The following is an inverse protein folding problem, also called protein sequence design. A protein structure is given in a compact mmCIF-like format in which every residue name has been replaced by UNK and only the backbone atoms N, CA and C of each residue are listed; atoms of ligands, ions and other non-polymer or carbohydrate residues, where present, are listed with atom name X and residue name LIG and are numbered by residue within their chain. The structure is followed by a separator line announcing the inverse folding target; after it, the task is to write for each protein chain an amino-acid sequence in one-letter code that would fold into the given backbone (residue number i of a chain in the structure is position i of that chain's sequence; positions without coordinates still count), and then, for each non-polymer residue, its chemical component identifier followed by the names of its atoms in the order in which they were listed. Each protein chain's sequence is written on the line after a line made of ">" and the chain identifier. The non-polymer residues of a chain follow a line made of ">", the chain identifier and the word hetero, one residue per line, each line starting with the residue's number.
data_IF_750824057922
#
_entry.id   IF_750824057922
#
_cell.length_a   1.000
_cell.length_b   1.000
_cell.length_c   1.000
_cell.angle_alpha   90.00
_cell.angle_beta   90.00
_cell.angle_gamma   90.00
#
_symmetry.space_group_name_H-M   'P 1'
#
loop_
_entity.id
_entity.type
_entity.pdbx_description
1 polymer ?
#
# COMPACT_ATOMS: atom_id res chain seq x y z
N UNK A 1 17.72 -2.30 -3.26
CA UNK A 1 16.34 -2.60 -4.35
C UNK A 1 15.96 -1.46 -4.63
N UNK A 2 15.21 -1.28 -5.99
CA UNK A 2 15.71 -0.07 -6.70
C UNK A 2 14.23 0.23 -7.64
N UNK A 3 13.07 0.90 -7.30
CA UNK A 3 12.04 1.66 -8.04
C UNK A 3 12.02 2.74 -8.99
N UNK A 4 12.36 2.49 -10.35
CA UNK A 4 11.81 3.89 -11.24
C UNK A 4 10.47 4.09 -12.15
N UNK A 5 10.50 4.99 -12.69
CA UNK A 5 9.03 5.04 -13.56
C UNK A 5 9.72 6.48 -14.40
N UNK A 6 9.67 6.21 -15.82
CA UNK A 6 10.53 6.94 -16.52
C UNK A 6 9.40 7.63 -17.66
N UNK A 7 9.21 8.69 -17.68
CA UNK A 7 7.92 9.81 -18.63
C UNK A 7 6.61 8.87 -18.55
N UNK A 8 6.17 8.81 -17.52
CA UNK A 8 4.80 7.71 -17.48
C UNK A 8 3.48 8.71 -17.55
N UNK A 9 3.30 8.40 -18.30
CA UNK A 9 1.53 9.21 -19.19
C UNK A 9 0.54 8.82 -19.35
N UNK A 10 -0.39 8.79 -18.65
CA UNK A 10 -2.30 8.15 -18.98
C UNK A 10 -2.75 9.03 -19.32
N UNK A 11 -3.96 8.86 -20.42
CA UNK A 11 -5.11 9.42 -21.05
C UNK A 11 -6.34 8.69 -20.45
N UNK A 12 -7.46 9.27 -19.85
CA UNK A 12 -8.86 8.40 -20.33
C UNK A 12 -9.79 9.05 -20.60
N UNK A 13 -10.32 8.62 -22.20
CA UNK A 13 -10.79 9.50 -22.60
C UNK A 13 -10.34 10.62 -23.30
N UNK A 14 -10.28 11.99 -22.88
CA UNK A 14 -9.67 13.10 -23.21
C UNK A 14 -8.91 13.70 -22.37
N UNK A 15 -8.71 12.96 -21.04
CA UNK A 15 -8.17 14.00 -20.28
C UNK A 15 -6.89 13.38 -19.73
N UNK A 16 -6.05 14.01 -19.79
CA UNK A 16 -4.48 13.66 -19.21
C UNK A 16 -4.58 13.47 -17.77
N UNK A 17 -4.42 12.45 -17.31
CA UNK A 17 -4.07 12.20 -16.00
C UNK A 17 -3.11 12.51 -15.26
N UNK A 18 -2.25 11.20 -15.89
CA UNK A 18 -0.74 11.64 -15.51
C UNK A 18 0.20 12.07 -16.76
N UNK A 19 0.91 13.30 -16.90
CA UNK A 19 1.66 13.64 -17.51
C UNK A 19 3.33 13.52 -17.26
N UNK A 20 4.05 12.33 -18.38
CA UNK A 20 5.69 12.78 -18.06
C UNK A 20 6.67 12.54 -16.55
N UNK A 21 5.43 11.39 -15.82
CA UNK A 21 5.94 11.48 -14.55
C UNK A 21 7.52 10.59 -14.58
N UNK A 22 8.30 10.84 -13.55
CA UNK A 22 9.50 10.16 -13.41
C UNK A 22 9.81 10.25 -11.80
N UNK A 23 10.02 9.19 -11.51
CA UNK A 23 10.09 8.78 -9.86
C UNK A 23 11.12 8.12 -9.50
N UNK A 24 11.97 8.06 -9.06
CA UNK A 24 13.20 7.27 -8.37
C UNK A 24 12.94 6.79 -6.89
N UNK A 25 12.80 5.71 -6.41
CA UNK A 25 12.51 5.59 -5.03
C UNK A 25 13.59 4.23 -4.52
N UNK A 26 14.48 4.27 -3.39
CA UNK A 26 14.66 3.02 -3.15
C UNK A 26 14.98 2.50 -2.11
N UNK A 27 15.38 1.69 -1.69
CA UNK A 27 15.18 0.66 -0.49
C UNK A 27 15.42 1.89 0.49
N UNK A 28 14.07 1.36 1.82
CA UNK A 28 13.82 2.62 3.07
C UNK A 28 13.32 3.66 2.91
N UNK A 29 12.84 3.84 1.15
CA UNK A 29 11.94 4.80 0.97
C UNK A 29 10.72 5.46 1.49
N UNK A 30 9.99 5.81 1.70
CA UNK A 30 8.56 5.88 1.76
C UNK A 30 7.86 7.00 1.02
N UNK A 31 7.29 7.13 0.04
CA UNK A 31 6.72 8.29 -0.41
C UNK A 31 5.05 7.96 -0.06
N UNK A 32 4.61 9.81 0.71
CA UNK A 32 3.71 10.31 0.71
C UNK A 32 3.56 11.09 -0.13
N UNK A 33 2.05 10.28 -0.75
CA UNK A 33 1.85 10.28 -2.49
C UNK A 33 0.22 11.61 -2.29
N UNK A 34 0.51 12.67 -2.08
CA UNK A 34 -0.19 13.70 -2.02
C UNK A 34 -0.93 14.10 -3.38
N UNK A 35 -2.38 14.84 -3.13
CA UNK A 35 -2.71 15.70 -4.51
C UNK A 35 -4.05 15.22 -3.50
N UNK A 36 -4.84 16.29 -4.64
CA UNK A 36 -6.82 16.59 -4.56
C UNK A 36 -7.22 15.07 -5.30
N UNK A 37 -8.39 14.97 -4.58
CA UNK A 37 -9.28 13.70 -5.14
C UNK A 37 -9.57 14.24 -6.69
N UNK A 38 -9.28 12.81 -7.76
CA UNK A 38 -9.34 12.90 -8.78
C UNK A 38 -7.08 13.42 -9.70
N UNK A 39 -6.98 13.83 -8.61
CA UNK A 39 -5.79 14.23 -8.77
C UNK A 39 -4.76 12.73 -10.04
N UNK A 40 -5.10 11.66 -9.77
CA UNK A 40 -4.63 10.46 -10.92
C UNK A 40 -3.73 9.06 -9.56
N UNK A 41 -3.86 9.75 -8.38
CA UNK A 41 -2.68 8.82 -7.03
C UNK A 41 -3.38 7.55 -7.22
N UNK A 42 -4.55 7.36 -7.39
CA UNK A 42 -5.47 5.66 -7.43
C UNK A 42 -4.81 5.05 -8.58
N UNK A 43 -4.96 6.02 -10.01
CA UNK A 43 -4.45 5.54 -11.34
C UNK A 43 -3.00 5.16 -11.30
N UNK A 44 -1.78 6.30 -10.42
CA UNK A 44 -0.79 5.77 -10.34
C UNK A 44 -0.64 4.64 -9.68
N UNK A 45 -0.96 4.29 -8.72
CA UNK A 45 -1.07 3.12 -7.46
C UNK A 45 -1.53 1.92 -9.06
N UNK A 46 -2.50 2.12 -9.55
CA UNK A 46 -2.93 0.72 -10.21
C UNK A 46 -1.70 0.36 -10.87
N UNK A 47 -1.37 1.60 -12.27
CA UNK A 47 -0.50 1.13 -12.99
C UNK A 47 0.94 0.56 -12.17
N UNK A 48 1.39 0.95 -11.52
CA UNK A 48 2.65 0.57 -10.42
C UNK A 48 1.88 -0.98 -10.05
N UNK A 49 1.25 -1.22 -9.60
CA UNK A 49 0.38 -2.82 -9.29
C UNK A 49 0.32 -3.66 -10.70
N UNK A 50 0.39 -3.09 -11.40
CA UNK A 50 0.38 -3.64 -13.08
C UNK A 50 -1.13 -4.18 -13.30
N UNK A 51 -1.71 -3.73 -12.74
CA UNK A 51 -3.46 -3.81 -12.50
C UNK A 51 -4.48 -2.67 -13.65
N UNK A 52 -3.55 -1.76 -14.08
CA UNK A 52 -3.67 -0.88 -15.27
C UNK A 52 -2.46 -0.59 -16.25
N UNK A 53 -2.32 -1.54 -17.71
CA UNK A 53 -1.36 -1.29 -18.73
C UNK A 53 -1.53 -0.83 -19.92
N UNK A 54 -2.60 0.24 -19.88
CA UNK A 54 -3.14 0.97 -21.09
C UNK A 54 -2.10 2.62 -20.06
N UNK A 55 -0.71 2.71 -20.55
CA UNK A 55 -0.14 3.96 -19.85
C UNK A 55 1.48 4.15 -21.07
N UNK A 56 1.60 4.78 -20.98
CA UNK A 56 2.80 5.23 -21.94
C UNK A 56 4.05 5.90 -21.24
N UNK A 57 4.92 5.50 -21.50
CA UNK A 57 6.65 5.92 -20.11
C UNK A 57 6.87 3.98 -19.43
N UNK A 58 7.36 4.21 -18.74
CA UNK A 58 8.15 2.61 -18.16
C UNK A 58 8.11 2.65 -16.61
N UNK A 59 7.46 1.08 -16.34
CA UNK A 59 7.57 1.21 -14.66
C UNK A 59 8.73 -0.01 -14.59
N UNK A 60 9.49 0.08 -13.83
CA UNK A 60 10.84 -0.53 -13.53
C UNK A 60 10.97 -0.82 -12.00
N UNK A 61 10.87 -2.21 -12.04
CA UNK A 61 11.15 -2.61 -10.62
C UNK A 61 12.17 -4.15 -10.95
N UNK A 62 12.84 -3.62 -9.95
CA UNK A 62 13.91 -4.78 -9.64
C UNK A 62 13.51 -6.54 -9.86
N UNK A 63 14.20 -7.31 -10.53
CA UNK A 63 13.60 -8.46 -10.83
C UNK A 63 13.52 -8.98 -9.96
N UNK A 64 12.66 -10.52 -9.52
CA UNK A 64 11.71 -11.09 -8.21
C UNK A 64 11.65 -10.21 -6.70
N UNK A 65 11.23 -8.66 -6.98
CA UNK A 65 10.23 -8.37 -6.42
C UNK A 65 9.09 -7.88 -6.21
N UNK A 66 8.57 -8.59 -5.47
CA UNK A 66 7.13 -8.89 -5.03
C UNK A 66 6.16 -7.28 -4.98
N UNK A 67 5.62 -7.37 -5.45
CA UNK A 67 4.49 -5.78 -5.05
C UNK A 67 3.01 -6.47 -4.25
N UNK A 68 3.07 -6.00 -3.02
CA UNK A 68 1.98 -5.86 -2.15
C UNK A 68 1.11 -4.47 -2.42
N UNK A 69 -0.27 -4.61 -3.12
CA UNK A 69 -1.13 -3.54 -2.80
C UNK A 69 -2.14 -3.39 -1.88
N UNK A 70 -2.87 -2.72 -1.40
CA UNK A 70 -4.44 -2.72 -0.61
C UNK A 70 -4.77 -1.65 -1.07
N UNK A 71 -5.67 -1.77 -1.65
CA UNK A 71 -6.77 -0.75 -2.62
C UNK A 71 -7.95 -0.13 -1.33
N UNK A 72 -8.17 1.25 -1.84
CA UNK A 72 -8.88 2.01 -0.73
C UNK A 72 -10.08 1.09 -0.94
N UNK A 73 -10.62 -0.01 -1.49
CA UNK A 73 -11.96 -0.74 -0.88
C UNK A 73 -11.66 -1.71 -0.82
N UNK A 74 -12.29 -2.58 0.51
CA UNK A 74 -11.51 -3.97 1.15
C UNK A 74 -12.13 -4.99 0.13
N UNK A 75 -11.06 -5.82 -0.04
CA UNK A 75 -11.10 -6.59 -0.95
C UNK A 75 -11.06 -8.18 0.25
N UNK A 76 -12.08 -8.46 1.29
CA UNK A 76 -11.93 -10.04 1.68
C UNK A 76 -13.15 -10.81 1.55
N UNK A 77 -12.99 -11.81 1.35
CA UNK A 77 -13.90 -12.95 1.49
C UNK A 77 -14.99 -12.98 2.81
N UNK A 78 -16.04 -12.79 2.73
CA UNK A 78 -16.94 -12.20 4.06
C UNK A 78 -17.54 -13.41 4.24
N UNK A 79 -17.14 -14.50 3.59
CA UNK A 79 -17.62 -16.31 4.41
C UNK A 79 -16.54 -16.65 4.99
N UNK A 80 -15.35 -16.45 5.00
CA UNK A 80 -13.93 -16.72 5.93
C UNK A 80 -13.83 -15.89 6.83
N UNK A 81 -13.21 -16.64 7.88
CA UNK A 81 -12.60 -16.18 8.71
C UNK A 81 -11.53 -15.38 8.68
N UNK A 82 -10.63 -14.20 9.53
CA UNK A 82 -9.57 -13.59 9.03
C UNK A 82 -8.52 -14.90 9.00
N UNK A 83 -8.16 -15.83 9.45
CA UNK A 83 -6.95 -16.54 9.16
C UNK A 83 -6.92 -17.00 7.81
N UNK A 84 -8.42 -17.44 7.27
CA UNK A 84 -8.39 -18.02 6.22
C UNK A 84 -8.06 -16.79 4.98
N UNK A 85 -8.74 -15.79 5.47
CA UNK A 85 -8.34 -14.62 4.56
C UNK A 85 -6.76 -14.73 4.29
N UNK A 86 -6.13 -14.45 4.88
CA UNK A 86 -4.84 -14.17 4.87
C UNK A 86 -4.11 -15.28 4.44
N UNK A 87 -4.83 -16.82 4.74
CA UNK A 87 -4.08 -17.92 3.98
C UNK A 87 -4.67 -17.74 2.68
N UNK A 88 -5.32 -17.29 2.10
CA UNK A 88 -6.12 -17.32 0.77
C UNK A 88 -5.07 -16.45 -0.14
N UNK A 89 -3.98 -15.65 0.36
CA UNK A 89 -2.94 -14.34 -0.33
C UNK A 89 -1.81 -14.91 -0.09
N UNK A 90 -1.62 -15.89 1.21
CA UNK A 90 0.39 -16.71 0.87
C UNK A 90 0.00 -17.30 0.28
N UNK A 91 1.14 -17.15 -0.59
CA UNK A 91 1.19 -18.78 -1.74
C UNK A 91 3.03 -18.27 -2.02
N UNK A 92 3.04 -19.39 -3.19
CA UNK A 92 4.48 -19.56 -3.51
C UNK A 92 5.50 -20.19 -2.49
N UNK A 93 6.90 -20.34 -2.48
CA UNK A 93 7.52 -21.51 -1.68
C UNK A 93 7.73 -20.89 -0.40
N UNK A 94 7.37 -19.19 -0.08
CA UNK A 94 7.30 -19.39 1.48
C UNK A 94 6.08 -18.76 2.38
N UNK A 95 5.27 -19.82 1.66
CA UNK A 95 3.97 -18.98 1.85
C UNK A 95 3.41 -19.38 3.85
N UNK A 96 4.45 -20.75 4.23
CA UNK A 96 4.31 -21.34 5.53
C UNK A 96 4.93 -19.79 6.51
N UNK A 97 5.82 -19.25 5.89
CA UNK A 97 7.35 -18.31 6.75
C UNK A 97 6.24 -16.63 6.39
N UNK A 98 5.47 -16.66 5.45
CA UNK A 98 4.49 -15.17 4.90
C UNK A 98 3.62 -15.83 6.74
N UNK A 99 3.03 -17.15 6.19
CA UNK A 99 1.31 -16.68 7.16
C UNK A 99 2.31 -16.31 8.66
N UNK A 100 3.32 -17.11 9.37
CA UNK A 100 3.81 -16.72 10.46
C UNK A 100 4.58 -15.02 10.89
N UNK A 101 4.82 -14.85 9.74
CA UNK A 101 5.36 -13.45 9.69
C UNK A 101 3.35 -12.78 10.14
N UNK A 102 2.76 -12.88 8.93
CA UNK A 102 1.14 -12.08 9.51
C UNK A 102 0.44 -12.31 10.72
N UNK A 103 0.85 -13.88 11.29
CA UNK A 103 0.49 -14.04 12.43
C UNK A 103 1.01 -13.16 13.27
N UNK A 104 2.68 -12.75 13.29
CA UNK A 104 3.08 -11.60 14.24
C UNK A 104 2.53 -10.22 14.02
N UNK A 105 2.46 -9.98 12.88
CA UNK A 105 1.40 -8.41 12.36
C UNK A 105 0.27 -8.56 13.05
N UNK A 106 -0.62 -9.75 13.02
CA UNK A 106 -2.09 -9.37 13.69
C UNK A 106 -1.86 -9.52 15.25
N UNK A 107 -0.77 -10.23 15.81
CA UNK A 107 -0.63 -9.67 17.35
C UNK A 107 -0.26 -8.48 17.73
N UNK A 108 0.33 -7.92 16.50
CA UNK A 108 0.74 -6.27 17.30
C UNK A 108 -0.26 -5.30 16.72
N UNK A 109 -1.25 -5.70 15.99
CA UNK A 109 -2.25 -4.83 15.32
C UNK A 109 -3.33 -5.10 16.60
N UNK A 110 -3.38 -6.07 17.78
CA UNK A 110 -4.64 -6.26 18.53
C UNK A 110 -5.58 -7.44 17.80
N UNK A 111 -4.98 -8.38 17.01
CA UNK A 111 -6.39 -8.69 16.12
C UNK A 111 -6.95 -10.79 16.34
N UNK A 112 -5.73 -10.51 17.39
CA UNK A 112 -5.52 -12.27 17.67
C UNK A 112 -6.84 -12.77 18.46
N UNK A 113 -7.82 -12.35 19.07
CA UNK A 113 -8.75 -12.82 19.31
C UNK A 113 -9.76 -12.88 18.12
N UNK A 114 -9.49 -12.18 17.06
CA UNK A 114 -10.87 -12.15 15.81
C UNK A 114 -10.29 -13.23 15.08
N UNK A 115 -8.87 -13.87 15.23
CA UNK A 115 -8.57 -14.41 14.38
C UNK A 115 -8.98 -15.72 13.41
N UNK A 116 -9.68 -16.23 14.14
CA UNK A 116 -11.18 -17.35 14.15
C UNK A 116 -12.51 -16.51 13.52
N UNK A 117 -12.86 -15.01 13.93
CA UNK A 117 -14.14 -14.77 13.33
C UNK A 117 -14.18 -14.58 11.96
N UNK A 118 -15.45 -14.69 11.53
CA UNK A 118 -15.92 -14.65 9.90
C UNK A 118 -15.60 -12.96 9.77
N UNK A 119 -14.96 -12.67 8.67
CA UNK A 119 -14.62 -11.23 8.19
C UNK A 119 -16.06 -10.72 8.16
N UNK A 120 -17.02 -11.03 7.69
CA UNK A 120 -18.53 -10.19 7.53
C UNK A 120 -18.89 -9.44 8.78
N UNK A 121 -18.25 -10.15 10.42
CA UNK A 121 -18.80 -9.98 11.77
C UNK A 121 -17.36 -8.88 12.22
N UNK A 122 -16.97 -8.33 11.39
CA UNK A 122 -16.10 -7.38 11.85
C UNK A 122 -16.55 -5.80 11.44
N UNK A 123 -15.61 -4.74 12.20
CA UNK A 123 -16.32 -3.83 12.10
C UNK A 123 -15.44 -3.06 10.83
N UNK A 124 -15.89 -1.98 10.63
CA UNK A 124 -15.25 -1.66 9.46
C UNK A 124 -13.50 -1.16 9.64
N UNK A 125 -12.90 -0.52 10.62
CA UNK A 125 -11.80 -0.45 11.12
C UNK A 125 -11.19 -1.85 11.14
N UNK A 126 -11.47 -2.63 11.67
CA UNK A 126 -11.11 -4.22 11.89
C UNK A 126 -11.17 -5.15 10.67
N UNK A 127 -11.84 -4.73 9.06
CA UNK A 127 -11.86 -5.53 8.25
C UNK A 127 -10.55 -4.44 7.46
N UNK A 128 -10.78 -3.07 7.48
CA UNK A 128 -9.15 -2.47 7.10
C UNK A 128 -7.77 -3.08 7.55
N UNK A 129 -8.09 -3.47 8.76
CA UNK A 129 -6.99 -4.00 9.65
C UNK A 129 -6.17 -5.27 8.67
N UNK A 130 -7.43 -5.95 8.71
CA UNK A 130 -6.92 -7.84 7.57
C UNK A 130 -6.79 -7.05 6.38
N UNK A 131 -7.22 -6.32 5.42
CA UNK A 131 -7.07 -5.67 4.32
C UNK A 131 -5.44 -5.42 3.97
N UNK A 132 -5.05 -4.26 4.67
CA UNK A 132 -3.97 -4.25 5.25
C UNK A 132 -3.01 -5.18 5.57
N UNK A 133 -3.36 -6.29 6.18
CA UNK A 133 -2.39 -7.34 6.29
C UNK A 133 -2.43 -8.36 4.79
N UNK A 134 -3.18 -8.26 4.30
CA UNK A 134 -3.22 -9.02 2.84
C UNK A 134 -2.25 -8.55 1.99
N UNK A 135 -2.11 -6.85 1.99
CA UNK A 135 -1.15 -6.49 0.98
C UNK A 135 0.30 -6.84 1.58
N UNK A 136 0.36 -7.07 2.46
CA UNK A 136 1.36 -7.99 2.78
C UNK A 136 1.76 -9.09 3.11
N UNK A 137 0.64 -10.16 2.24
CA UNK A 137 0.78 -11.52 2.68
C UNK A 137 2.08 -11.93 2.06
N UNK A 138 2.78 -12.11 1.15
CA UNK A 138 3.70 -12.22 0.79
C UNK A 138 5.07 -11.39 0.89
N UNK A 139 5.44 -10.77 1.95
CA UNK A 139 6.52 -10.30 2.11
C UNK A 139 7.14 -9.31 0.83
N UNK A 140 5.94 -8.16 0.37
CA UNK A 140 6.42 -7.44 -0.42
C UNK A 140 7.66 -6.52 -0.40
N UNK A 141 8.57 -6.16 -1.55
CA UNK A 141 9.50 -5.38 -1.69
C UNK A 141 9.01 -3.97 -1.98
N UNK A 142 8.00 -4.27 -2.64
CA UNK A 142 7.11 -2.92 -2.91
C UNK A 142 5.80 -2.79 -2.44
N UNK A 143 5.43 -1.81 -1.57
CA UNK A 143 4.43 -1.93 -1.01
C UNK A 143 3.16 -0.46 -1.40
N UNK A 144 2.51 -0.61 -1.79
CA UNK A 144 1.50 -0.10 -1.67
C UNK A 144 0.38 0.66 -1.39
N UNK A 145 0.12 1.28 -0.99
CA UNK A 145 -1.23 2.13 0.59
C UNK A 145 -2.06 3.01 0.19
N UNK A 146 -3.37 2.89 -0.36
CA UNK A 146 -4.22 3.79 -0.61
C UNK A 146 -5.19 3.84 -0.14
N UNK A 147 -5.21 4.88 0.44
CA UNK A 147 -6.10 5.16 1.83
C UNK A 147 -6.09 4.39 2.68
N UNK A 148 -4.82 3.33 3.53
CA UNK A 148 -5.41 2.53 3.97
C UNK A 148 -6.01 2.74 5.44
N UNK A 149 -6.02 3.76 6.27
CA UNK A 149 -6.45 3.94 7.63
C UNK A 149 -7.76 4.95 7.76
N UNK A 150 -8.21 5.00 6.44
CA UNK A 150 -9.58 5.83 6.65
C UNK A 150 -10.52 4.92 7.36
N UNK A 151 -11.14 5.58 8.11
CA UNK A 151 -12.18 5.14 9.62
C UNK A 151 -11.80 4.47 10.37
N UNK A 152 -10.10 4.36 11.00
CA UNK A 152 -9.68 3.81 12.11
C UNK A 152 -9.93 5.07 12.94
N UNK A 153 -9.70 4.42 13.56
CA UNK A 153 -9.71 5.11 15.78
C UNK A 153 -8.17 5.34 15.98
N UNK A 154 -7.34 6.30 16.39
CA UNK A 154 -6.37 7.00 16.89
C UNK A 154 -5.57 5.64 17.35
N UNK A 155 -6.07 5.16 18.24
CA UNK A 155 -5.32 3.67 19.07
C UNK A 155 -5.12 2.68 18.16
N UNK A 156 -6.00 2.83 16.30
CA UNK A 156 -5.38 1.62 15.56
C UNK A 156 -4.09 1.94 14.74
N UNK A 157 -4.57 3.37 13.94
CA UNK A 157 -3.88 4.30 13.70
C UNK A 157 -2.40 3.82 13.88
N UNK A 158 -1.92 4.20 15.41
CA UNK A 158 -0.87 4.30 16.44
C UNK A 158 -0.49 2.87 16.11
N UNK A 159 -0.99 1.83 15.99
CA UNK A 159 -0.48 0.25 15.41
C UNK A 159 -0.17 0.38 14.26
N UNK A 160 -0.72 0.76 13.40
CA UNK A 160 -0.67 0.91 11.93
C UNK A 160 1.09 1.57 11.73
N UNK A 161 1.20 2.79 12.38
CA UNK A 161 2.15 3.47 12.14
C UNK A 161 3.50 2.35 13.03
N UNK A 162 3.18 2.00 13.99
CA UNK A 162 4.14 1.42 14.85
C UNK A 162 4.68 -0.31 13.69
N UNK A 163 3.51 -0.64 13.26
CA UNK A 163 3.95 -1.89 12.54
C UNK A 163 4.86 -1.23 11.13
N UNK A 164 4.52 0.45 10.39
CA UNK A 164 5.04 0.30 9.04
C UNK A 164 6.86 0.87 9.19
N UNK A 165 6.38 1.69 10.53
CA UNK A 165 8.09 2.20 10.89
C UNK A 165 8.84 0.81 11.31
N UNK A 166 8.30 -0.60 11.72
CA UNK A 166 9.19 -1.53 11.93
C UNK A 166 9.61 -2.22 10.44
N UNK A 167 9.13 -2.47 9.70
CA UNK A 167 9.05 -2.47 8.27
C UNK A 167 9.75 -2.41 7.26
N UNK A 168 9.83 -0.37 7.33
CA UNK A 168 9.79 0.18 6.03
C UNK A 168 10.95 -0.24 5.87
N UNK A 169 12.53 -0.42 6.54
CA UNK A 169 13.68 -0.51 6.36
C UNK A 169 13.96 -0.82 5.01
N UNK A 170 13.60 -2.39 4.68
CA UNK A 170 13.95 -2.64 3.55
C UNK A 170 12.90 -2.84 2.64
N UNK A 171 12.07 -1.97 2.74
CA UNK A 171 10.98 -2.04 1.58
C UNK A 171 11.14 -0.61 0.90
N UNK A 172 10.15 -0.87 -0.13
CA UNK A 172 9.89 0.76 -0.53
C UNK A 172 8.62 0.87 -0.52
N UNK A 173 7.51 1.88 -0.27
CA UNK A 173 6.37 2.22 0.30
C UNK A 173 6.06 3.43 -0.38
N UNK A 174 4.78 3.57 -1.21
CA UNK A 174 4.16 4.91 -1.51
C UNK A 174 2.85 4.82 -1.04
N UNK A 175 2.61 5.18 -0.15
CA UNK A 175 1.45 5.57 1.16
C UNK A 175 0.86 6.68 0.31
N UNK A 176 -1.01 6.89 0.45
CA UNK A 176 -1.60 7.86 -0.09
C UNK A 176 -2.67 7.92 1.58
N UNK A 177 -2.81 9.21 1.84
CA UNK A 177 -4.09 9.64 3.19
C UNK A 177 -4.40 10.71 2.68
N UNK A 178 -5.18 11.16 3.65
CA UNK A 178 -5.68 12.46 3.92
C UNK A 178 -5.21 12.75 5.31
N UNK A 179 -4.46 12.19 6.01
CA UNK A 179 -4.41 12.71 7.49
C UNK A 179 -3.04 12.79 7.39
N UNK A 180 -2.57 13.63 7.61
CA UNK A 180 -1.24 14.92 7.32
C UNK A 180 0.08 14.15 8.60
N UNK A 181 -0.73 14.13 9.63
CA UNK A 181 0.10 13.07 10.81
C UNK A 181 0.24 11.87 10.80
N UNK A 182 -0.36 11.35 10.17
CA UNK A 182 -0.21 9.94 9.72
C UNK A 182 1.18 9.84 8.98
N UNK A 183 1.08 10.24 7.94
CA UNK A 183 2.25 10.67 6.92
C UNK A 183 3.31 11.08 6.93
N UNK A 184 3.52 12.15 8.26
CA UNK A 184 4.78 12.65 9.00
C UNK A 184 5.47 11.85 9.79
N UNK A 185 4.44 10.46 10.49
CA UNK A 185 5.25 9.60 11.36
C UNK A 185 5.90 8.58 10.38
N UNK A 186 5.21 8.24 8.70
CA UNK A 186 5.80 6.80 8.46
C UNK A 186 6.44 7.24 6.94
N UNK A 187 6.70 8.31 6.45
CA UNK A 187 6.98 8.95 5.13
C UNK A 187 8.29 9.81 5.49
N UNK A 188 9.56 9.76 4.68
CA UNK A 188 10.34 10.38 4.26
C UNK A 188 10.53 10.77 3.04
N UNK A 189 9.87 10.73 2.26
CA UNK A 189 9.50 11.38 0.85
C UNK A 189 8.08 12.31 0.80
N UNK A 190 7.83 13.23 0.52
CA UNK A 190 6.84 13.72 0.11
C UNK A 190 6.52 14.08 -1.38
N UNK A 191 5.78 13.59 -2.27
CA UNK A 191 5.36 13.63 -3.62
C UNK A 191 3.85 14.33 -3.72
N UNK A 192 3.53 15.05 -3.97
CA UNK A 192 2.62 15.95 -4.55
C UNK A 192 2.49 15.94 -6.36
N UNK A 193 1.29 15.67 -6.73
CA UNK A 193 0.28 15.34 -7.73
C UNK A 193 -0.18 15.96 -8.23
N UNK A 194 -0.06 17.34 -8.75
CA UNK A 194 -0.63 18.59 -9.79
C UNK A 194 -0.51 18.70 -11.17
N UNK A 195 -1.74 18.75 -11.70
CA UNK A 195 -1.90 18.65 -13.26
C UNK A 195 -1.40 17.60 -13.76
N UNK A 196 -1.41 16.36 -13.25
CA UNK A 196 -0.92 14.85 -13.56
C UNK A 196 0.85 15.11 -13.94
N UNK A 197 1.44 16.15 -13.28
CA UNK A 197 3.14 16.23 -12.65
C UNK A 197 3.03 15.91 -11.72
N UNK A 198 3.90 15.42 -11.47
CA UNK A 198 4.52 14.89 -9.59
C UNK A 198 6.01 16.06 -9.23
N UNK A 199 5.86 16.75 -7.98
CA UNK A 199 6.79 17.37 -7.29
C UNK A 199 7.21 16.87 -6.42
N UNK A 200 8.27 16.30 -6.10
CA UNK A 200 9.12 15.60 -5.41
C UNK A 200 10.15 16.36 -4.24
N UNK A 201 9.93 16.27 -2.96
CA UNK A 201 10.65 16.57 -1.81
C UNK A 201 10.94 16.04 -0.64
N UNK A 202 12.25 15.42 -0.44
CA UNK A 202 12.96 14.62 0.23
C UNK A 202 13.18 15.43 1.63
N UNK A 203 12.50 14.74 2.83
CA UNK A 203 12.70 15.53 3.94
C UNK A 203 14.19 14.66 4.69
N UNK A 204 14.88 16.24 5.06
CA UNK A 204 16.26 15.81 5.76
C UNK A 204 16.03 14.86 6.97
#
# INVERSE_FOLDING_TARGET
>A
MEFKIEGLSKTIGKDVILNELDVRLKEGDVLALRGSNGSGKTTLLKIIAGLDKDYQGKVIIENGVTIGYVPQDIILFENLNVRDNLKTFCNGKNAKENMHMLESFVAQLGLSELFKKKTCKLSGGQKRLVNFLIGLANNPGLILLDEVIVGMDESTVEKVVKLINSIKKDKIMIITSHQEDFLREVCNISGRLINGKMELHYED
#
